data_IF_688903455142
#
_entry.id   IF_688903455142
#
_cell.length_a   1.000
_cell.length_b   1.000
_cell.length_c   1.000
_cell.angle_alpha   90.00
_cell.angle_beta   90.00
_cell.angle_gamma   90.00
#
_symmetry.space_group_name_H-M   'P 1'
#
loop_
_entity.id
_entity.type
_entity.pdbx_description
1 polymer ?
#
# COMPACT_ATOMS: atom_id res chain seq x y z
N UNK A 1 -43.13 -36.27 26.20
CA UNK A 1 -41.90 -36.70 26.21
C UNK A 1 -41.30 -36.88 24.85
N UNK A 2 -41.06 -35.68 24.02
CA UNK A 2 -40.89 -35.87 22.73
C UNK A 2 -39.40 -36.33 22.70
N UNK A 3 -39.09 -36.84 21.42
CA UNK A 3 -38.05 -37.04 21.05
C UNK A 3 -36.89 -36.15 21.56
N UNK A 4 -37.30 -34.70 21.45
CA UNK A 4 -36.32 -33.70 21.85
C UNK A 4 -35.72 -34.02 23.14
N UNK A 5 -36.21 -34.91 23.95
CA UNK A 5 -35.95 -35.26 25.54
C UNK A 5 -35.06 -36.21 25.30
N UNK A 6 -34.71 -37.25 24.42
CA UNK A 6 -33.79 -38.00 23.96
C UNK A 6 -32.49 -37.42 23.49
N UNK A 7 -32.71 -36.53 22.27
CA UNK A 7 -31.55 -36.77 21.95
C UNK A 7 -30.52 -35.30 22.96
N UNK A 8 -31.41 -34.56 23.88
CA UNK A 8 -30.21 -34.13 24.81
C UNK A 8 -30.27 -35.15 26.32
N UNK A 9 -30.88 -36.03 26.40
CA UNK A 9 -30.21 -36.77 26.87
C UNK A 9 -28.81 -38.22 26.50
N UNK A 10 -29.35 -38.02 25.14
CA UNK A 10 -28.37 -39.24 24.73
C UNK A 10 -26.85 -38.70 24.51
N UNK A 11 -26.84 -37.02 24.35
CA UNK A 11 -25.29 -36.02 24.59
C UNK A 11 -24.96 -35.78 25.87
N UNK A 12 -26.00 -35.77 26.71
CA UNK A 12 -25.63 -35.41 28.01
C UNK A 12 -25.00 -37.03 29.08
N UNK A 13 -25.95 -37.91 28.12
CA UNK A 13 -25.29 -39.25 28.96
C UNK A 13 -23.89 -39.46 27.98
N UNK A 14 -22.99 -39.07 27.19
CA UNK A 14 -21.76 -39.40 27.08
C UNK A 14 -21.09 -39.37 28.29
N UNK A 15 -20.14 -40.41 28.85
CA UNK A 15 -19.53 -40.51 29.73
C UNK A 15 -18.35 -40.00 29.67
N UNK A 16 -18.06 -39.67 28.37
CA UNK A 16 -16.38 -39.02 27.98
C UNK A 16 -16.63 -37.34 28.70
N UNK A 17 -17.64 -37.25 28.89
CA UNK A 17 -17.72 -35.37 29.16
C UNK A 17 -18.08 -35.30 30.57
N UNK A 18 -17.80 -36.10 31.44
CA UNK A 18 -18.64 -36.54 33.34
C UNK A 18 -17.58 -36.61 33.83
N UNK A 19 -16.37 -37.03 33.77
CA UNK A 19 -15.30 -37.29 34.72
C UNK A 19 -14.62 -38.83 34.09
N UNK A 20 -13.22 -38.62 34.62
CA UNK A 20 -12.25 -40.29 34.33
C UNK A 20 -11.70 -40.64 32.77
N UNK A 21 -12.68 -40.10 31.90
CA UNK A 21 -11.65 -40.36 30.70
C UNK A 21 -10.63 -39.90 30.40
N UNK A 22 -9.26 -40.58 29.72
CA UNK A 22 -8.27 -40.43 28.96
C UNK A 22 -8.39 -38.84 27.84
N UNK A 23 -7.18 -38.21 28.01
CA UNK A 23 -7.22 -37.28 27.14
C UNK A 23 -7.16 -37.73 25.89
N UNK A 24 -7.22 -39.10 25.59
CA UNK A 24 -7.13 -39.54 24.14
C UNK A 24 -8.24 -39.82 23.99
N UNK A 25 -9.25 -39.88 24.73
CA UNK A 25 -10.44 -40.08 24.24
C UNK A 25 -11.62 -39.01 23.68
N UNK A 26 -11.10 -38.14 24.48
CA UNK A 26 -12.00 -36.79 23.77
C UNK A 26 -11.52 -36.23 22.35
N UNK A 27 -10.16 -36.12 22.36
CA UNK A 27 -9.36 -36.01 21.07
C UNK A 27 -10.24 -36.49 20.08
N UNK A 28 -10.56 -38.30 20.25
CA UNK A 28 -10.84 -38.86 19.43
C UNK A 28 -12.40 -38.90 19.08
N UNK A 29 -12.83 -38.52 19.89
CA UNK A 29 -14.26 -37.83 20.14
C UNK A 29 -14.57 -36.40 19.27
N UNK A 30 -13.66 -35.60 19.40
CA UNK A 30 -14.34 -34.38 18.46
C UNK A 30 -13.46 -34.55 17.58
N UNK A 31 -13.17 -35.37 16.99
CA UNK A 31 -12.14 -35.37 15.39
C UNK A 31 -13.29 -36.52 14.62
N UNK A 32 -13.79 -37.20 15.24
CA UNK A 32 -14.80 -38.19 14.78
C UNK A 32 -16.46 -37.52 14.78
N UNK A 33 -16.32 -36.97 15.61
CA UNK A 33 -17.78 -36.00 14.99
C UNK A 33 -17.64 -34.92 14.28
N UNK A 34 -16.95 -34.44 14.32
CA UNK A 34 -16.10 -33.26 12.86
C UNK A 34 -16.34 -33.82 11.66
N UNK A 35 -15.39 -35.09 11.58
CA UNK A 35 -15.27 -35.82 10.58
C UNK A 35 -17.17 -36.87 10.49
N UNK A 36 -17.80 -36.58 11.41
CA UNK A 36 -19.32 -37.66 10.39
C UNK A 36 -19.95 -36.77 10.49
N UNK A 37 -20.08 -35.12 11.03
CA UNK A 37 -21.17 -34.15 10.32
C UNK A 37 -20.55 -33.47 9.40
N UNK A 38 -18.92 -33.91 9.07
CA UNK A 38 -18.37 -33.15 7.55
C UNK A 38 -19.18 -33.94 6.07
N UNK A 39 -19.68 -35.52 6.81
CA UNK A 39 -20.22 -36.26 5.82
C UNK A 39 -21.49 -36.04 5.55
N UNK A 40 -22.45 -35.31 6.84
CA UNK A 40 -23.86 -35.28 6.74
C UNK A 40 -24.32 -34.07 7.11
N UNK A 41 -23.66 -32.76 6.77
CA UNK A 41 -24.03 -31.36 6.87
C UNK A 41 -24.73 -31.40 6.15
N UNK A 42 -24.32 -31.78 4.77
CA UNK A 42 -25.89 -31.10 3.66
C UNK A 42 -27.30 -31.99 4.41
N UNK A 43 -27.47 -32.95 4.68
CA UNK A 43 -28.68 -33.21 4.96
C UNK A 43 -29.25 -33.18 6.40
N UNK A 44 -28.63 -32.47 7.59
CA UNK A 44 -28.90 -32.20 8.94
C UNK A 44 -29.76 -30.94 8.39
N UNK A 45 -31.05 -31.45 9.48
CA UNK A 45 -31.55 -29.89 9.92
C UNK A 45 -31.20 -29.08 10.89
N UNK A 46 -31.46 -27.76 10.72
CA UNK A 46 -31.35 -26.83 11.89
C UNK A 46 -31.00 -27.40 13.35
N UNK A 47 -31.80 -27.98 14.11
CA UNK A 47 -31.48 -28.24 15.12
C UNK A 47 -30.65 -29.38 15.51
N UNK A 48 -30.64 -30.42 14.30
CA UNK A 48 -29.87 -31.55 14.63
C UNK A 48 -27.86 -31.01 14.67
N UNK A 49 -27.76 -30.01 13.93
CA UNK A 49 -27.08 -28.82 13.28
C UNK A 49 -26.73 -28.27 15.08
N UNK A 50 -27.55 -27.92 15.41
CA UNK A 50 -27.45 -27.05 17.04
C UNK A 50 -26.71 -27.93 17.98
N UNK A 51 -27.02 -29.52 17.58
CA UNK A 51 -26.82 -29.85 18.53
C UNK A 51 -25.08 -30.72 18.68
N UNK A 52 -25.03 -30.72 17.14
CA UNK A 52 -23.83 -31.10 17.08
C UNK A 52 -22.58 -29.93 17.91
N UNK A 53 -23.43 -28.61 17.15
CA UNK A 53 -22.65 -27.29 17.59
C UNK A 53 -22.06 -27.24 19.23
N UNK A 54 -23.29 -27.57 19.86
CA UNK A 54 -23.24 -27.62 21.54
C UNK A 54 -21.85 -28.64 21.93
N UNK A 55 -22.16 -29.82 21.10
CA UNK A 55 -20.79 -31.15 22.03
C UNK A 55 -19.67 -30.77 20.97
N UNK A 56 -19.54 -30.41 19.57
CA UNK A 56 -18.10 -29.68 19.63
C UNK A 56 -17.71 -28.50 19.97
N UNK A 57 -18.62 -27.66 20.84
CA UNK A 57 -18.11 -26.42 21.69
C UNK A 57 -17.84 -27.00 23.36
N UNK A 58 -18.44 -27.92 23.69
CA UNK A 58 -17.75 -28.44 25.27
C UNK A 58 -16.52 -29.11 24.52
N UNK A 59 -16.72 -30.12 23.88
CA UNK A 59 -15.08 -30.30 23.28
C UNK A 59 -13.72 -29.87 23.14
N UNK A 60 -14.22 -28.89 22.26
CA UNK A 60 -12.92 -27.71 21.97
C UNK A 60 -12.33 -27.04 23.18
N UNK A 61 -13.28 -27.24 24.34
CA UNK A 61 -12.57 -26.75 25.47
C UNK A 61 -11.63 -27.88 26.33
N UNK A 62 -11.74 -28.81 25.89
CA UNK A 62 -11.22 -30.41 26.49
C UNK A 62 -10.07 -30.62 25.32
N UNK A 63 -9.29 -30.21 24.62
CA UNK A 63 -8.74 -31.11 23.84
C UNK A 63 -7.36 -30.19 23.24
N UNK A 64 -6.49 -30.90 23.27
CA UNK A 64 -5.11 -29.94 22.75
C UNK A 64 -5.65 -29.33 21.54
N UNK A 65 -4.60 -28.39 21.22
CA UNK A 65 -4.54 -27.23 20.06
C UNK A 65 -4.52 -28.31 18.33
N UNK A 66 -3.79 -29.38 18.62
CA UNK A 66 -3.52 -30.12 17.29
C UNK A 66 -4.70 -31.13 17.04
N UNK A 67 -5.48 -31.07 17.75
CA UNK A 67 -7.33 -31.27 17.86
C UNK A 67 -7.92 -30.74 16.99
N UNK A 68 -7.97 -28.86 17.59
CA UNK A 68 -9.18 -28.13 17.55
C UNK A 68 -8.63 -27.47 15.91
N UNK A 69 -7.15 -27.86 15.40
CA UNK A 69 -6.37 -27.74 14.06
C UNK A 69 -7.00 -28.49 12.94
N UNK A 70 -7.39 -30.01 13.69
CA UNK A 70 -8.24 -30.87 12.60
C UNK A 70 -9.23 -30.65 12.48
N UNK A 71 -10.41 -30.28 13.51
CA UNK A 71 -11.64 -30.14 13.19
C UNK A 71 -12.05 -28.50 12.48
N UNK A 72 -11.01 -27.92 12.62
CA UNK A 72 -11.11 -26.55 11.74
C UNK A 72 -10.93 -26.60 10.56
N UNK A 73 -10.06 -27.38 10.23
CA UNK A 73 -9.64 -27.84 8.24
C UNK A 73 -10.99 -28.80 8.47
N UNK A 74 -11.70 -29.25 9.12
CA UNK A 74 -12.89 -30.34 8.53
C UNK A 74 -13.93 -29.62 8.41
N UNK A 75 -14.34 -28.27 9.41
CA UNK A 75 -15.17 -27.48 9.39
C UNK A 75 -15.24 -26.59 8.55
N UNK A 76 -14.34 -26.05 7.73
CA UNK A 76 -13.85 -24.94 7.47
C UNK A 76 -14.69 -24.73 5.78
N UNK A 77 -14.20 -25.93 5.15
CA UNK A 77 -15.07 -25.62 3.36
C UNK A 77 -16.70 -26.29 3.74
N UNK A 78 -17.46 -26.43 4.56
CA UNK A 78 -18.56 -26.52 4.94
C UNK A 78 -19.36 -25.51 4.99
N UNK A 79 -20.16 -25.36 3.94
CA UNK A 79 -21.42 -24.70 4.04
C UNK A 79 -22.81 -24.34 5.22
N UNK A 80 -22.90 -25.45 5.49
CA UNK A 80 -23.78 -25.38 6.99
C UNK A 80 -22.95 -26.05 8.63
N UNK A 81 -21.48 -25.11 8.13
CA UNK A 81 -20.98 -25.64 9.82
C UNK A 81 -21.67 -25.03 10.81
N UNK A 82 -21.34 -25.68 12.11
CA UNK A 82 -22.31 -25.58 13.11
C UNK A 82 -21.34 -24.29 13.15
N UNK A 83 -22.45 -23.13 14.13
CA UNK A 83 -22.11 -21.38 13.75
C UNK A 83 -21.34 -21.57 15.14
N UNK A 84 -21.46 -21.61 16.43
CA UNK A 84 -20.81 -21.65 17.49
C UNK A 84 -19.58 -21.83 17.97
N UNK A 85 -19.43 -23.38 17.29
CA UNK A 85 -18.03 -24.13 17.47
C UNK A 85 -17.06 -23.28 16.52
N UNK A 86 -17.59 -22.86 15.27
CA UNK A 86 -16.95 -22.29 13.84
C UNK A 86 -16.24 -20.60 14.65
N UNK A 87 -17.27 -20.22 15.30
CA UNK A 87 -16.42 -18.69 15.77
C UNK A 87 -16.17 -18.98 17.34
N UNK A 88 -16.11 -19.98 17.98
CA UNK A 88 -15.02 -20.17 19.03
C UNK A 88 -13.92 -20.51 18.42
N UNK A 89 -13.55 -21.27 17.48
CA UNK A 89 -12.06 -22.01 16.66
C UNK A 89 -11.75 -20.53 16.37
N UNK A 90 -12.40 -19.65 15.43
CA UNK A 90 -12.63 -18.56 14.99
C UNK A 90 -10.91 -17.34 15.79
N UNK A 91 -11.66 -17.61 17.29
CA UNK A 91 -11.09 -16.61 18.00
C UNK A 91 -9.77 -17.69 18.69
N UNK A 92 -9.48 -18.52 18.71
CA UNK A 92 -8.72 -19.42 19.43
C UNK A 92 -7.38 -19.21 18.48
N UNK A 93 -5.70 -19.65 18.92
CA UNK A 93 -4.62 -19.77 18.57
C UNK A 93 -4.65 -19.62 16.43
N UNK A 94 -3.81 -18.83 16.39
CA UNK A 94 -3.94 -18.23 14.76
C UNK A 94 -3.71 -19.84 13.93
N UNK A 95 -2.93 -20.93 14.34
CA UNK A 95 -2.77 -22.04 13.71
C UNK A 95 -4.03 -22.90 13.51
N UNK A 96 -5.65 -22.51 14.75
CA UNK A 96 -6.71 -23.58 14.61
C UNK A 96 -7.54 -22.35 13.91
N UNK A 97 -7.69 -20.84 13.82
CA UNK A 97 -8.47 -20.08 13.44
C UNK A 97 -8.17 -19.82 11.84
N UNK A 98 -6.98 -19.93 11.59
CA UNK A 98 -6.23 -19.57 9.83
C UNK A 98 -7.23 -19.94 8.77
N UNK A 99 -7.15 -20.99 8.76
CA UNK A 99 -8.52 -22.37 8.23
C UNK A 99 -9.83 -22.22 8.19
N UNK A 100 -10.31 -21.49 9.02
CA UNK A 100 -11.68 -20.97 9.44
C UNK A 100 -12.05 -19.85 8.78
N UNK A 101 -10.75 -18.28 9.05
CA UNK A 101 -10.64 -16.82 8.67
C UNK A 101 -10.39 -16.82 7.45
N UNK A 102 -9.66 -17.94 6.69
CA UNK A 102 -9.77 -18.25 5.51
C UNK A 102 -10.74 -18.58 4.36
N UNK A 103 -11.38 -19.51 4.36
CA UNK A 103 -12.55 -20.21 3.61
C UNK A 103 -13.84 -20.62 4.38
N UNK A 104 -14.23 -20.47 5.79
CA UNK A 104 -15.26 -20.69 6.09
C UNK A 104 -16.45 -19.60 5.49
N UNK A 105 -17.86 -19.86 4.92
CA UNK A 105 -18.43 -18.80 4.79
C UNK A 105 -19.77 -18.82 5.86
N UNK A 106 -19.31 -19.61 6.96
CA UNK A 106 -20.44 -19.15 8.30
C UNK A 106 -20.58 -17.82 9.24
N UNK A 107 -18.98 -17.59 9.22
CA UNK A 107 -18.56 -16.25 9.29
C UNK A 107 -19.20 -14.96 9.34
N UNK A 108 -20.22 -14.45 9.59
CA UNK A 108 -20.89 -13.28 9.62
C UNK A 108 -19.46 -12.02 9.11
N UNK A 109 -19.71 -10.59 8.40
CA UNK A 109 -19.15 -9.74 8.75
C UNK A 109 -19.25 -9.26 9.89
N UNK A 110 -20.12 -9.20 10.69
CA UNK A 110 -20.24 -8.87 12.23
C UNK A 110 -18.91 -9.69 13.29
N UNK A 111 -18.85 -10.82 12.95
CA UNK A 111 -18.15 -12.00 13.49
C UNK A 111 -16.50 -11.82 13.30
N UNK A 112 -16.43 -11.25 11.70
CA UNK A 112 -15.17 -11.31 11.17
C UNK A 112 -14.44 -10.05 12.15
N UNK A 113 -15.34 -8.83 11.90
CA UNK A 113 -15.04 -7.31 12.47
C UNK A 113 -14.79 -7.44 14.02
N UNK A 114 -15.64 -8.24 14.89
CA UNK A 114 -15.16 -8.66 15.80
C UNK A 114 -13.34 -9.72 16.32
N UNK A 115 -13.42 -9.97 15.61
CA UNK A 115 -12.26 -11.13 15.51
C UNK A 115 -10.84 -10.36 14.82
N UNK A 116 -11.21 -9.33 14.05
CA UNK A 116 -9.87 -8.37 13.87
C UNK A 116 -10.16 -6.80 15.36
N UNK A 117 -10.92 -7.01 15.73
CA UNK A 117 -10.79 -5.53 16.67
C UNK A 117 -10.05 -6.61 17.94
N UNK A 118 -10.15 -7.41 18.75
CA UNK A 118 -9.74 -8.21 19.73
C UNK A 118 -8.44 -9.65 19.37
N UNK A 119 -8.43 -9.73 18.10
CA UNK A 119 -7.05 -10.56 17.79
C UNK A 119 -5.85 -10.62 17.49
N UNK A 120 -5.08 -11.18 16.94
CA UNK A 120 -3.38 -10.99 16.75
C UNK A 120 -3.29 -10.08 15.42
N UNK A 121 -2.45 -9.80 14.76
CA UNK A 121 -2.03 -9.47 13.67
C UNK A 121 -2.13 -10.96 12.81
N UNK A 122 -1.86 -12.10 12.81
CA UNK A 122 -2.05 -13.17 11.88
C UNK A 122 -3.52 -13.47 11.45
N UNK A 123 -4.36 -13.34 12.52
CA UNK A 123 -5.67 -13.28 12.10
C UNK A 123 -6.27 -12.90 10.89
N UNK A 124 -5.50 -11.31 11.29
CA UNK A 124 -6.44 -9.88 10.05
C UNK A 124 -5.75 -10.33 8.96
N UNK A 125 -4.44 -10.95 9.28
CA UNK A 125 -3.52 -11.24 7.67
C UNK A 125 -4.49 -12.76 7.01
N UNK A 126 -5.12 -13.71 7.80
CA UNK A 126 -6.03 -14.79 7.70
C UNK A 126 -7.63 -13.99 6.60
N UNK A 127 -7.82 -12.88 7.30
CA UNK A 127 -9.22 -12.85 7.22
C UNK A 127 -9.08 -11.58 5.63
N UNK A 128 -7.91 -10.91 5.87
CA UNK A 128 -7.54 -10.10 4.54
C UNK A 128 -7.51 -11.28 3.51
N UNK A 129 -6.79 -11.82 3.46
CA UNK A 129 -6.55 -13.39 2.54
C UNK A 129 -7.80 -14.02 2.17
N UNK A 130 -8.97 -13.94 2.37
CA UNK A 130 -10.37 -14.24 2.17
C UNK A 130 -10.63 -14.15 0.33
N UNK A 131 -11.37 -14.99 -0.43
CA UNK A 131 -11.38 -14.93 -1.36
C UNK A 131 -12.64 -13.47 -1.79
N UNK A 132 -13.31 -12.86 -0.82
CA UNK A 132 -13.99 -12.25 -1.28
C UNK A 132 -13.76 -11.25 0.63
N UNK A 133 -13.32 -9.69 -0.16
CA UNK A 133 -13.62 -9.27 1.60
C UNK A 133 -14.57 -7.78 1.62
N UNK A 134 -15.48 -8.08 2.26
CA UNK A 134 -17.02 -6.76 2.14
C UNK A 134 -16.32 -5.39 2.77
N UNK A 135 -16.92 -4.38 2.11
CA UNK A 135 -16.14 -2.82 2.39
C UNK A 135 -15.77 -3.25 3.82
N UNK A 136 -17.07 -3.06 5.07
CA UNK A 136 -16.93 -3.49 6.52
C UNK A 136 -15.87 -3.84 6.56
N UNK A 137 -15.30 -4.83 6.58
CA UNK A 137 -14.48 -6.01 6.69
C UNK A 137 -13.06 -5.42 6.42
N UNK A 138 -12.89 -4.53 5.44
CA UNK A 138 -11.83 -4.19 5.04
C UNK A 138 -11.77 -2.67 5.87
N UNK A 139 -12.76 -2.14 6.19
CA UNK A 139 -12.40 -1.12 6.88
C UNK A 139 -12.23 -1.64 8.33
N UNK A 140 -12.52 -2.62 8.82
CA UNK A 140 -11.94 -3.14 9.91
C UNK A 140 -10.67 -3.27 9.64
N UNK A 141 -10.09 -4.36 8.90
CA UNK A 141 -8.48 -4.31 8.68
C UNK A 141 -8.17 -3.34 9.12
N UNK A 142 -8.19 -2.20 7.88
CA UNK A 142 -7.59 -0.85 7.95
C UNK A 142 -7.56 -0.15 9.09
N UNK A 143 -8.59 -0.41 9.94
CA UNK A 143 -8.36 0.82 11.38
C UNK A 143 -7.56 0.01 12.25
N UNK A 144 -7.40 -1.50 12.22
CA UNK A 144 -7.12 -1.69 13.61
C UNK A 144 -5.74 -3.10 12.77
N UNK A 145 -5.44 -3.39 11.63
CA UNK A 145 -4.19 -4.03 11.08
C UNK A 145 -3.16 -3.30 10.87
N UNK A 146 -1.85 -3.92 11.34
CA UNK A 146 -0.57 -3.46 11.00
C UNK A 146 -0.30 -3.69 9.72
N UNK A 147 0.83 -3.60 9.16
CA UNK A 147 1.34 -3.50 8.12
C UNK A 147 0.92 -4.85 7.08
N UNK A 148 1.35 -6.13 7.28
CA UNK A 148 1.17 -7.33 7.28
C UNK A 148 -0.37 -7.85 6.54
N UNK A 149 -1.30 -7.26 7.50
CA UNK A 149 -2.46 -7.25 7.16
C UNK A 149 -3.11 -6.57 6.00
N UNK A 150 -2.75 -5.26 6.02
CA UNK A 150 -3.01 -3.97 5.35
C UNK A 150 -2.55 -4.40 3.78
N UNK A 151 -0.53 -4.64 3.79
CA UNK A 151 -0.31 -5.69 2.41
C UNK A 151 -0.97 -6.26 1.92
N UNK A 152 -1.40 -7.82 2.46
CA UNK A 152 -2.49 -9.08 2.85
C UNK A 152 -3.68 -7.99 2.06
N UNK A 153 -4.45 -7.37 2.41
CA UNK A 153 -5.61 -6.72 1.95
C UNK A 153 -5.77 -5.97 0.66
N UNK A 154 -4.83 -5.09 0.49
CA UNK A 154 -4.45 -4.28 -0.86
C UNK A 154 -3.62 -5.28 -1.94
N UNK A 155 -3.63 -5.97 -1.88
CA UNK A 155 -2.78 -6.95 -2.89
C UNK A 155 -3.86 -8.49 -3.32
N UNK A 156 -5.11 -7.95 -1.99
CA UNK A 156 -6.61 -9.07 -2.88
C UNK A 156 -7.29 -7.81 -3.43
N UNK A 157 -8.14 -7.90 -4.94
CA UNK A 157 -8.12 -7.62 -5.60
C UNK A 157 -10.10 -7.99 -5.68
N UNK A 158 -10.39 -8.69 -4.82
CA UNK A 158 -11.89 -8.70 -4.65
C UNK A 158 -11.92 -8.23 -3.61
N UNK A 159 -11.11 -7.21 -2.67
CA UNK A 159 -11.66 -6.26 -1.58
C UNK A 159 -12.06 -5.42 -1.82
N UNK A 160 -13.36 -5.31 -1.15
CA UNK A 160 -13.92 -3.93 -1.76
C UNK A 160 -13.50 -3.02 -0.86
N UNK A 161 -13.30 -1.33 -1.04
CA UNK A 161 -13.11 -0.21 -0.21
C UNK A 161 -14.08 0.59 -0.75
N UNK A 162 -14.76 1.36 0.53
CA UNK A 162 -15.59 2.87 -0.05
C UNK A 162 -14.22 4.01 -0.10
N UNK A 163 -14.89 5.08 0.47
CA UNK A 163 -14.32 6.57 0.06
C UNK A 163 -13.35 6.53 1.05
N UNK A 164 -13.89 6.46 2.54
CA UNK A 164 -13.07 6.55 3.46
C UNK A 164 -12.15 5.67 3.92
N UNK A 165 -12.06 4.27 3.54
CA UNK A 165 -11.26 3.34 3.52
C UNK A 165 -10.20 3.59 2.51
N UNK A 166 -9.94 4.24 1.62
CA UNK A 166 -9.32 4.79 0.85
C UNK A 166 -8.51 5.26 1.10
N UNK A 167 -9.21 6.85 1.88
CA UNK A 167 -8.75 7.92 2.40
C UNK A 167 -7.29 7.11 3.28
N UNK A 168 -7.86 6.46 4.01
CA UNK A 168 -6.93 5.51 5.10
C UNK A 168 -6.08 4.65 4.87
N UNK A 169 -6.14 4.33 3.69
CA UNK A 169 -5.09 3.51 2.82
C UNK A 169 -4.25 4.33 2.37
N UNK A 170 -4.63 5.36 1.20
CA UNK A 170 -3.39 6.29 1.12
C UNK A 170 -2.91 7.20 1.87
N UNK A 171 -3.48 7.37 3.38
CA UNK A 171 -2.91 7.98 4.37
C UNK A 171 -1.74 6.66 4.78
N UNK A 172 -1.56 5.61 5.20
CA UNK A 172 -0.71 4.49 5.71
C UNK A 172 -0.01 4.40 4.47
N UNK A 173 -0.32 4.37 3.09
CA UNK A 173 0.53 4.18 1.69
C UNK A 173 1.41 5.86 1.90
N UNK A 174 1.14 6.49 2.54
CA UNK A 174 2.25 7.87 2.68
C UNK A 174 3.49 7.24 3.72
N UNK A 175 3.07 6.76 4.56
CA UNK A 175 4.33 6.17 5.45
C UNK A 175 5.08 4.42 5.20
N UNK A 176 4.48 4.23 3.96
CA UNK A 176 5.04 2.84 3.89
C UNK A 176 4.64 3.01 1.97
N UNK A 177 5.95 2.28 1.47
CA UNK A 177 6.26 2.13 0.18
C UNK A 177 5.60 0.94 -0.36
N UNK A 178 5.66 0.07 0.13
CA UNK A 178 5.04 -1.15 -0.37
C UNK A 178 3.58 -1.29 -0.75
N UNK A 179 3.07 -1.11 0.05
CA UNK A 179 1.60 -0.51 0.42
C UNK A 179 1.02 0.38 -0.88
N UNK A 180 2.16 1.59 -0.65
CA UNK A 180 2.00 2.01 -2.25
C UNK A 180 2.24 1.40 -3.40
N UNK A 181 3.00 0.91 -3.83
CA UNK A 181 3.36 -0.24 -5.02
C UNK A 181 1.90 -1.12 -5.32
N UNK A 182 1.52 -1.89 -3.96
CA UNK A 182 0.26 -2.39 -3.97
C UNK A 182 -0.72 -2.29 -4.95
N UNK A 183 -1.52 -0.73 -3.58
CA UNK A 183 -2.50 0.00 -4.11
C UNK A 183 -2.24 0.45 -5.40
N UNK A 184 -1.70 0.59 -5.90
CA UNK A 184 -1.24 1.18 -7.18
C UNK A 184 -1.37 0.32 -8.51
N UNK A 185 -1.12 -0.68 -8.07
CA UNK A 185 -1.51 -2.24 -8.79
C UNK A 185 -2.71 -2.32 -8.93
N UNK A 186 -3.71 -1.78 -8.66
CA UNK A 186 -5.61 -2.34 -8.40
C UNK A 186 -5.56 -1.29 -10.03
N UNK A 187 -6.49 -2.48 -10.53
CA UNK A 187 -6.80 -1.46 -12.12
C UNK A 187 -7.93 -0.82 -12.37
N UNK A 188 -9.20 -1.45 -10.95
CA UNK A 188 -10.24 -0.79 -10.92
C UNK A 188 -10.13 0.04 -9.87
N UNK A 189 -8.92 0.80 -9.62
CA UNK A 189 -9.05 2.31 -9.02
C UNK A 189 -9.01 3.01 -9.92
N UNK A 190 -9.65 4.01 -10.04
CA UNK A 190 -9.63 5.65 -11.22
C UNK A 190 -9.04 6.29 -10.20
N UNK A 191 -7.61 6.31 -9.96
CA UNK A 191 -6.84 7.36 -9.35
C UNK A 191 -7.26 8.80 -10.19
N UNK A 192 -7.76 8.92 -11.37
CA UNK A 192 -7.80 10.20 -11.83
C UNK A 192 -8.73 11.09 -10.90
N UNK A 193 -9.96 9.90 -10.43
CA UNK A 193 -11.40 10.94 -9.88
C UNK A 193 -10.97 11.30 -8.37
N UNK A 194 -10.28 10.12 -8.47
CA UNK A 194 -9.87 10.56 -6.31
C UNK A 194 -8.84 11.66 -6.12
N UNK A 195 -8.18 11.86 -6.91
CA UNK A 195 -7.24 13.09 -7.22
C UNK A 195 -7.43 14.22 -6.02
N UNK A 196 -8.92 14.71 -6.20
CA UNK A 196 -9.52 15.88 -5.17
C UNK A 196 -9.30 15.67 -4.01
N UNK A 197 -9.60 14.42 -3.46
CA UNK A 197 -9.98 13.81 -2.16
C UNK A 197 -8.80 13.57 -1.33
N UNK A 198 -7.73 12.80 -2.38
CA UNK A 198 -6.14 12.95 -1.43
C UNK A 198 -5.72 14.07 -1.01
N UNK A 199 -5.79 15.09 -1.84
CA UNK A 199 -5.16 16.76 -1.53
C UNK A 199 -6.03 17.14 -0.57
N UNK A 200 -7.36 16.39 -0.17
CA UNK A 200 -7.53 17.47 1.19
C UNK A 200 -7.40 16.80 2.52
N UNK A 201 -6.91 15.50 2.69
CA UNK A 201 -6.15 14.71 3.42
C UNK A 201 -4.80 14.93 4.11
N UNK A 202 -4.18 15.32 2.86
CA UNK A 202 -3.24 15.83 3.00
C UNK A 202 -3.14 17.50 3.61
N UNK A 203 -3.82 17.74 3.56
CA UNK A 203 -4.16 19.42 4.07
C UNK A 203 -4.55 19.18 5.92
N UNK A 204 -5.07 17.98 6.10
CA UNK A 204 -5.71 18.05 7.68
C UNK A 204 -4.72 17.60 8.06
N UNK A 205 -3.66 16.36 7.70
CA UNK A 205 -2.54 15.56 8.46
C UNK A 205 -1.45 16.60 9.08
N UNK A 206 -1.12 17.57 8.15
CA UNK A 206 -0.74 18.87 8.31
C UNK A 206 -1.02 19.49 9.12
N UNK A 207 -2.56 20.05 9.18
CA UNK A 207 -3.18 20.85 10.78
C UNK A 207 -2.87 20.35 11.79
N UNK A 208 -3.17 18.16 11.93
CA UNK A 208 -2.46 17.72 13.35
C UNK A 208 -1.75 17.49 13.85
N UNK A 209 -0.81 17.81 13.02
CA UNK A 209 1.19 18.04 12.98
C UNK A 209 1.54 19.50 13.89
N UNK A 210 0.90 20.47 13.52
CA UNK A 210 0.69 21.63 13.89
C UNK A 210 0.53 22.33 15.55
N UNK A 211 -0.01 20.95 16.24
CA UNK A 211 -0.07 21.18 17.62
C UNK A 211 0.99 20.94 18.49
N UNK A 212 1.66 20.13 18.26
CA UNK A 212 2.62 19.22 19.30
C UNK A 212 4.10 19.13 18.76
N UNK A 213 4.83 20.09 17.87
CA UNK A 213 5.86 20.22 18.16
C UNK A 213 6.43 21.38 17.40
N UNK A 214 7.65 21.78 18.05
CA UNK A 214 8.19 23.43 17.42
C UNK A 214 9.06 23.32 16.21
N UNK A 215 8.98 22.55 15.40
CA UNK A 215 10.17 22.61 14.02
C UNK A 215 9.17 23.57 13.01
N UNK A 216 10.59 24.35 12.67
CA UNK A 216 10.50 25.30 11.08
C UNK A 216 9.52 24.96 10.39
N UNK A 217 8.41 25.71 9.68
CA UNK A 217 7.49 25.56 9.22
C UNK A 217 7.58 25.25 7.31
N UNK A 218 8.94 26.05 7.38
CA UNK A 218 9.62 25.95 6.18
C UNK A 218 10.30 24.50 6.24
N UNK A 219 11.02 23.61 6.68
CA UNK A 219 11.81 22.91 6.66
C UNK A 219 10.38 21.45 6.72
N UNK A 220 9.95 21.15 7.21
CA UNK A 220 8.85 20.32 7.20
C UNK A 220 8.08 19.94 5.73
N UNK A 221 7.67 21.23 5.30
CA UNK A 221 7.13 20.96 3.98
C UNK A 221 7.80 20.86 2.79
N UNK A 222 9.57 21.14 3.16
CA UNK A 222 10.05 20.74 1.45
C UNK A 222 10.50 19.06 1.68
N UNK A 223 10.13 18.56 2.98
CA UNK A 223 10.50 17.07 3.05
C UNK A 223 9.34 15.76 2.69
N UNK A 224 8.47 17.22 2.99
CA UNK A 224 6.80 15.91 2.75
C UNK A 224 6.21 16.06 0.79
N UNK A 225 6.87 17.54 0.56
CA UNK A 225 6.94 17.10 -1.37
C UNK A 225 7.57 16.71 -1.85
N UNK A 226 8.93 15.89 -0.98
CA UNK A 226 9.87 15.00 -2.23
C UNK A 226 9.03 13.73 -1.81
N UNK A 227 8.05 13.26 -0.69
CA UNK A 227 7.45 12.05 -0.66
C UNK A 227 6.40 11.75 -0.75
N UNK A 228 5.39 12.81 -0.96
CA UNK A 228 4.32 13.18 -2.37
C UNK A 228 4.42 12.53 -3.62
N UNK A 229 5.82 13.16 -4.37
CA UNK A 229 6.12 12.46 -5.52
C UNK A 229 6.11 11.50 -5.74
N UNK A 230 6.67 10.44 -4.92
CA UNK A 230 7.10 8.93 -4.73
C UNK A 230 5.69 7.70 -5.23
N UNK A 231 4.55 8.29 -5.02
CA UNK A 231 3.35 8.17 -4.92
C UNK A 231 2.15 7.72 -6.41
N UNK A 232 2.89 8.29 -7.33
CA UNK A 232 2.04 8.65 -8.12
C UNK A 232 2.36 8.05 -9.92
N UNK A 233 2.09 6.42 -9.96
CA UNK A 233 2.28 6.18 -11.51
C UNK A 233 3.80 6.16 -11.90
N UNK A 234 3.75 4.84 -13.17
CA UNK A 234 5.41 4.99 -13.81
C UNK A 234 5.59 5.50 -14.81
N UNK A 235 5.03 6.79 -14.44
CA UNK A 235 5.93 7.89 -15.08
C UNK A 235 5.88 9.17 -13.88
N UNK A 236 6.82 8.84 -13.37
CA UNK A 236 7.58 10.12 -12.82
C UNK A 236 8.73 10.04 -11.95
N UNK A 237 9.35 10.56 -11.06
CA UNK A 237 10.53 11.04 -10.55
C UNK A 237 10.85 9.55 -9.14
N UNK A 238 12.03 8.99 -9.65
CA UNK A 238 12.01 7.68 -8.07
C UNK A 238 13.64 8.23 -7.83
N UNK A 239 13.90 8.62 -6.01
CA UNK A 239 15.29 8.49 -5.76
C UNK A 239 16.09 7.76 -5.67
N UNK A 240 15.55 6.67 -5.93
CA UNK A 240 16.54 5.43 -5.89
C UNK A 240 17.01 5.37 -7.65
N UNK A 241 16.40 5.33 -8.51
CA UNK A 241 16.41 5.46 -9.83
C UNK A 241 17.06 6.25 -10.44
N UNK A 242 16.95 7.56 -9.88
CA UNK A 242 17.63 9.15 -9.46
C UNK A 242 19.23 8.93 -8.99
N UNK A 243 19.37 8.59 -7.75
CA UNK A 243 20.99 8.35 -7.90
C UNK A 243 21.66 7.18 -8.28
N UNK A 244 20.61 6.40 -9.14
CA UNK A 244 21.74 5.37 -10.20
C UNK A 244 22.14 5.80 -11.02
N UNK A 245 20.67 6.58 -11.83
CA UNK A 245 21.18 7.34 -12.98
C UNK A 245 21.80 8.83 -12.76
N UNK A 246 22.30 9.39 -11.52
CA UNK A 246 23.12 10.38 -11.44
C UNK A 246 24.57 10.03 -11.35
N UNK A 247 24.59 8.84 -10.55
CA UNK A 247 25.93 8.11 -10.58
C UNK A 247 26.57 7.60 -11.79
N UNK A 248 25.73 7.04 -13.40
CA UNK A 248 25.96 7.34 -14.16
C UNK A 248 26.04 7.46 -15.13
N UNK A 249 25.73 8.98 -14.96
CA UNK A 249 25.91 10.48 -15.74
C UNK A 249 26.79 10.89 -15.61
N UNK A 250 27.19 11.03 -13.98
CA UNK A 250 28.46 11.56 -13.34
C UNK A 250 29.39 11.08 -14.25
N UNK A 251 30.27 9.18 -14.07
CA UNK A 251 30.70 8.64 -14.56
C UNK A 251 31.01 9.01 -16.15
N UNK A 252 29.70 8.58 -16.83
CA UNK A 252 30.04 9.42 -18.53
C UNK A 252 30.30 11.13 -18.59
N UNK A 253 29.75 11.79 -17.46
CA UNK A 253 30.31 13.00 -17.74
C UNK A 253 32.10 13.32 -17.63
N UNK A 254 32.32 12.26 -16.36
CA UNK A 254 34.21 12.06 -16.25
C UNK A 254 34.93 11.60 -17.75
N UNK A 255 34.15 11.06 -18.35
CA UNK A 255 34.78 10.61 -19.74
C UNK A 255 34.74 11.02 -20.80
N UNK A 256 33.80 12.61 -20.83
CA UNK A 256 33.28 13.15 -21.23
C UNK A 256 32.50 12.51 -22.67
N UNK A 257 31.66 11.94 -22.26
CA UNK A 257 30.88 10.91 -23.03
C UNK A 257 29.51 11.91 -22.80
N UNK A 258 29.09 12.79 -22.07
CA UNK A 258 27.99 13.55 -21.88
C UNK A 258 27.95 14.68 -22.99
N UNK A 259 26.87 13.96 -24.21
CA UNK A 259 26.92 15.05 -25.47
C UNK A 259 25.11 14.78 -25.77
N UNK A 260 24.80 15.84 -26.82
CA UNK A 260 23.79 15.43 -27.22
C UNK A 260 23.25 14.35 -27.68
N UNK A 261 24.15 13.75 -28.34
CA UNK A 261 23.83 12.39 -28.30
C UNK A 261 23.13 11.12 -27.40
N UNK A 262 24.11 11.44 -26.53
CA UNK A 262 23.60 10.79 -24.94
C UNK A 262 22.17 11.09 -24.47
N UNK A 263 21.89 12.52 -24.54
CA UNK A 263 20.59 12.93 -24.40
C UNK A 263 19.44 12.36 -25.27
N UNK A 264 19.77 12.31 -26.32
CA UNK A 264 19.07 11.90 -27.31
C UNK A 264 18.35 10.34 -26.96
N UNK A 265 19.91 9.63 -26.95
CA UNK A 265 19.64 8.45 -26.28
C UNK A 265 19.04 8.15 -25.23
N UNK A 266 18.86 9.10 -24.12
CA UNK A 266 18.42 9.02 -23.24
C UNK A 266 16.96 8.93 -23.29
N UNK A 267 16.30 10.01 -24.17
CA UNK A 267 15.02 10.34 -24.77
C UNK A 267 14.39 9.59 -25.65
N UNK A 268 15.14 8.79 -26.55
CA UNK A 268 14.41 7.56 -27.31
C UNK A 268 14.38 6.47 -26.89
N UNK A 269 15.21 5.71 -25.57
CA UNK A 269 14.87 4.94 -24.72
C UNK A 269 13.59 4.94 -23.31
N UNK A 270 13.51 5.82 -23.25
CA UNK A 270 12.34 6.53 -22.08
C UNK A 270 13.01 6.59 -20.86
N UNK A 271 14.62 7.06 -20.91
CA UNK A 271 15.64 6.69 -19.53
C UNK A 271 15.27 8.28 -19.14
N UNK A 272 13.88 8.22 -18.19
CA UNK A 272 13.69 9.57 -18.03
C UNK A 272 15.09 10.72 -16.46
N UNK A 273 15.09 10.01 -15.88
CA UNK A 273 15.77 9.85 -14.61
C UNK A 273 17.66 10.08 -15.09
N UNK A 274 17.89 9.28 -16.01
CA UNK A 274 18.86 9.67 -16.89
C UNK A 274 19.39 10.98 -17.82
N UNK A 275 18.23 11.61 -18.28
CA UNK A 275 18.09 12.73 -19.14
C UNK A 275 17.80 13.90 -17.78
N UNK A 276 17.37 13.41 -17.01
CA UNK A 276 17.07 14.42 -16.02
C UNK A 276 18.28 14.91 -15.07
N UNK A 277 19.27 13.42 -14.74
CA UNK A 277 20.38 13.75 -13.95
C UNK A 277 21.89 14.25 -15.12
N UNK A 278 21.47 13.83 -16.92
CA UNK A 278 22.47 14.30 -17.17
C UNK A 278 22.35 16.47 -18.14
N UNK A 279 21.01 16.78 -17.43
CA UNK A 279 20.85 17.78 -17.83
C UNK A 279 21.18 18.80 -16.41
N UNK A 280 20.87 17.87 -15.38
CA UNK A 280 21.42 18.50 -14.29
C UNK A 280 23.06 18.65 -13.93
N UNK A 281 23.72 17.96 -14.21
CA UNK A 281 25.09 18.06 -14.59
C UNK A 281 25.68 19.23 -16.16
N UNK A 282 24.68 18.96 -17.26
CA UNK A 282 25.04 19.79 -18.01
C UNK A 282 24.83 21.36 -17.35
N UNK A 283 23.78 21.39 -16.82
CA UNK A 283 23.67 22.60 -16.34
C UNK A 283 24.39 23.75 -15.21
N UNK A 284 25.22 22.58 -14.60
CA UNK A 284 25.68 22.95 -13.66
C UNK A 284 24.81 23.02 -12.04
N UNK A 285 23.68 23.04 -12.14
CA UNK A 285 22.75 22.92 -11.00
C UNK A 285 22.88 22.11 -9.73
N UNK A 286 22.71 22.10 -8.72
CA UNK A 286 22.57 21.09 -7.77
C UNK A 286 21.26 20.12 -8.45
N UNK A 287 21.21 18.90 -7.74
CA UNK A 287 20.23 17.97 -8.23
C UNK A 287 18.88 18.42 -7.46
N UNK A 288 18.76 18.98 -6.27
CA UNK A 288 17.38 19.85 -5.48
C UNK A 288 17.10 21.00 -6.12
N UNK A 289 17.57 21.67 -7.24
CA UNK A 289 17.01 22.55 -8.20
C UNK A 289 16.44 22.16 -8.85
N UNK A 290 17.13 21.03 -9.65
CA UNK A 290 16.37 20.58 -10.60
C UNK A 290 14.69 19.81 -10.55
N UNK A 291 15.52 18.56 -9.45
CA UNK A 291 14.40 18.20 -8.91
C UNK A 291 12.89 19.25 -8.29
N UNK A 292 13.66 20.54 -7.75
CA UNK A 292 12.24 21.31 -7.49
C UNK A 292 11.05 21.40 -9.16
N UNK A 293 12.44 21.90 -9.63
CA UNK A 293 11.22 22.00 -11.34
C UNK A 293 10.66 21.15 -11.58
N UNK A 294 10.96 19.66 -11.85
CA UNK A 294 10.31 18.76 -12.00
C UNK A 294 9.18 18.81 -11.26
N UNK A 295 9.25 18.65 -10.12
CA UNK A 295 8.30 18.39 -9.04
C UNK A 295 6.95 19.73 -9.01
N UNK A 296 7.68 20.92 -9.20
CA UNK A 296 6.95 21.90 -9.80
C UNK A 296 6.22 22.17 -10.75
N UNK A 297 6.14 21.53 -11.70
CA UNK A 297 5.67 21.40 -13.13
C UNK A 297 6.81 22.99 -14.00
N UNK A 298 7.77 23.27 -13.78
CA UNK A 298 8.09 24.42 -13.78
C UNK A 298 9.14 24.57 -15.38
N UNK A 299 7.40 24.55 -16.30
CA UNK A 299 8.37 24.42 -17.54
C UNK A 299 8.85 25.08 -18.18
N UNK A 300 8.69 26.92 -17.39
CA UNK A 300 9.60 27.81 -17.57
C UNK A 300 10.79 27.86 -17.52
N UNK A 301 11.21 27.27 -16.22
CA UNK A 301 12.45 27.06 -15.50
C UNK A 301 13.27 26.31 -16.88
N UNK A 302 12.72 25.03 -16.89
CA UNK A 302 12.92 24.07 -17.73
C UNK A 302 13.56 24.50 -19.47
N UNK A 303 12.51 25.18 -19.75
CA UNK A 303 12.59 25.95 -21.45
C UNK A 303 13.77 26.77 -21.33
N UNK A 304 13.69 27.91 -20.55
CA UNK A 304 14.82 28.85 -20.32
C UNK A 304 15.99 27.99 -19.99
N UNK A 305 16.43 27.30 -19.02
CA UNK A 305 17.47 26.56 -18.56
C UNK A 305 17.97 26.22 -20.25
N UNK A 306 17.43 25.07 -20.54
CA UNK A 306 17.45 23.97 -21.94
C UNK A 306 17.89 25.34 -23.23
N UNK A 307 17.08 26.26 -23.30
CA UNK A 307 17.35 26.48 -24.17
C UNK A 307 18.85 27.58 -24.12
N UNK A 308 19.20 28.21 -22.93
CA UNK A 308 20.81 28.72 -22.58
C UNK A 308 21.91 27.28 -22.59
N UNK A 309 21.84 26.09 -22.44
CA UNK A 309 22.80 25.22 -22.32
C UNK A 309 22.43 25.16 -24.43
N UNK A 310 21.83 25.60 -24.54
CA UNK A 310 21.64 25.36 -26.48
C UNK A 310 21.13 24.50 -26.71
N UNK A 311 20.67 23.78 -26.65
CA UNK A 311 20.02 22.47 -27.15
C UNK A 311 18.92 22.40 -28.41
N UNK A 312 19.22 22.01 -29.01
CA UNK A 312 17.74 21.96 -30.64
C UNK A 312 16.50 22.47 -30.23
N UNK A 313 15.56 22.57 -30.91
CA UNK A 313 13.79 22.67 -30.45
C UNK A 313 13.56 21.00 -30.71
N UNK A 314 14.15 19.93 -31.43
CA UNK A 314 14.21 18.50 -31.63
C UNK A 314 14.23 17.57 -30.67
N UNK A 315 15.63 18.25 -29.96
CA UNK A 315 16.07 17.55 -28.76
C UNK A 315 15.29 18.10 -27.72
N UNK A 316 15.23 19.17 -27.52
CA UNK A 316 13.88 19.93 -26.19
C UNK A 316 12.58 19.23 -26.51
N UNK A 317 12.21 18.85 -27.18
CA UNK A 317 10.93 18.17 -27.55
C UNK A 317 11.05 16.76 -27.24
N UNK A 318 11.52 15.62 -27.50
CA UNK A 318 11.98 14.81 -27.23
C UNK A 318 12.69 14.58 -26.00
N UNK A 319 13.33 15.62 -25.09
CA UNK A 319 13.39 15.64 -23.70
C UNK A 319 12.39 15.83 -23.02
N UNK A 320 11.84 16.97 -23.08
CA UNK A 320 10.49 17.53 -22.34
C UNK A 320 9.84 16.47 -22.29
N UNK A 321 8.96 15.23 -23.22
CA UNK A 321 8.27 14.19 -22.96
C UNK A 321 9.01 13.28 -22.32
N UNK A 322 9.83 13.05 -22.30
CA UNK A 322 10.73 11.85 -21.40
C UNK A 322 10.83 12.48 -19.80
N UNK A 323 11.54 13.76 -19.36
CA UNK A 323 11.35 13.72 -18.13
C UNK A 323 10.61 13.26 -17.33
N UNK A 324 10.76 13.02 -16.09
CA UNK A 324 9.83 12.36 -15.19
C UNK A 324 9.65 13.74 -14.07
N UNK A 325 8.69 14.29 -15.22
CA UNK A 325 8.17 15.51 -14.51
C UNK A 325 7.18 14.66 -13.24
N UNK A 326 6.32 15.70 -12.63
CA UNK A 326 5.86 15.18 -11.43
C UNK A 326 4.25 14.47 -11.81
N UNK A 327 3.54 14.97 -13.26
CA UNK A 327 2.89 14.82 -14.37
C UNK A 327 3.39 14.72 -15.08
N UNK A 328 3.17 14.04 -16.13
CA UNK A 328 3.32 13.84 -17.87
C UNK A 328 2.06 15.09 -18.37
N UNK A 329 3.66 15.91 -19.12
CA UNK A 329 2.80 16.85 -19.82
C UNK A 329 1.86 16.67 -20.87
N UNK A 330 0.66 17.31 -20.96
CA UNK A 330 -0.32 17.08 -21.43
C UNK A 330 0.16 17.27 -23.13
N UNK A 331 -0.43 16.84 -24.50
CA UNK A 331 -0.50 17.43 -25.59
C UNK A 331 -0.22 19.29 -25.36
N UNK A 332 -1.43 20.01 -24.80
CA UNK A 332 -1.62 21.05 -24.58
C UNK A 332 -0.10 21.67 -24.47
N UNK A 333 0.11 21.20 -23.22
CA UNK A 333 1.61 21.54 -22.66
C UNK A 333 2.72 21.00 -23.57
N UNK A 334 2.87 20.25 -24.35
CA UNK A 334 3.66 19.96 -25.44
C UNK A 334 4.25 21.42 -26.24
N UNK A 335 2.78 21.17 -26.68
CA UNK A 335 2.95 22.39 -28.16
C UNK A 335 3.35 23.91 -27.24
N UNK A 336 2.42 24.28 -26.48
CA UNK A 336 3.11 25.33 -25.58
C UNK A 336 4.29 25.18 -25.05
N UNK A 337 5.12 24.39 -24.27
CA UNK A 337 6.46 24.25 -24.51
C UNK A 337 7.35 24.79 -25.29
N UNK A 338 6.69 23.51 -26.95
CA UNK A 338 7.91 24.19 -27.72
C UNK A 338 7.79 25.63 -28.24
N UNK A 339 6.63 26.19 -28.69
CA UNK A 339 6.48 27.46 -28.92
C UNK A 339 7.16 28.59 -27.79
N UNK A 340 7.09 28.45 -26.69
CA UNK A 340 8.47 29.52 -25.92
C UNK A 340 9.76 29.00 -26.43
N UNK A 341 10.12 27.74 -26.29
CA UNK A 341 11.30 27.58 -26.54
C UNK A 341 11.91 27.80 -27.78
N UNK A 342 10.97 27.70 -28.85
CA UNK A 342 11.60 28.72 -30.11
C UNK A 342 11.45 29.72 -30.31
N UNK A 343 10.56 30.49 -29.87
CA UNK A 343 10.12 31.94 -29.05
C UNK A 343 11.54 32.96 -28.76
N UNK A 344 12.08 32.03 -27.85
CA UNK A 344 13.35 32.84 -26.66
C UNK A 344 14.45 32.64 -27.39
N UNK A 345 15.13 33.57 -27.48
CA UNK A 345 16.53 34.01 -27.71
C UNK A 345 17.39 32.98 -27.09
N UNK A 346 18.99 32.51 -27.64
CA UNK A 346 19.43 31.71 -26.46
C UNK A 346 20.39 32.75 -26.23
N UNK A 347 20.95 33.97 -26.07
CA UNK A 347 21.24 35.00 -25.27
C UNK A 347 20.88 35.60 -24.40
N UNK A 348 19.30 35.65 -24.43
CA UNK A 348 18.11 36.56 -23.79
C UNK A 348 18.14 35.34 -22.22
N UNK A 349 17.91 34.10 -22.71
CA UNK A 349 17.94 32.72 -22.24
C UNK A 349 19.27 32.88 -21.07
N UNK A 350 20.14 32.79 -21.64
CA UNK A 350 21.27 32.84 -20.63
C UNK A 350 21.55 33.98 -20.04
N UNK A 351 21.03 34.75 -20.11
CA UNK A 351 20.92 36.31 -19.49
C UNK A 351 20.39 35.98 -17.92
N UNK A 352 18.91 35.55 -18.21
CA UNK A 352 17.78 34.89 -17.34
C UNK A 352 18.29 33.57 -16.44
N UNK A 353 18.76 33.04 -16.84
CA UNK A 353 19.57 31.42 -16.43
C UNK A 353 20.67 32.27 -15.47
N UNK A 354 21.50 32.81 -15.72
CA UNK A 354 22.91 33.06 -14.66
C UNK A 354 22.19 33.97 -13.72
N UNK A 355 20.82 35.23 -14.06
CA UNK A 355 19.88 35.84 -12.93
C UNK A 355 19.44 34.88 -12.21
N UNK A 356 18.95 33.95 -12.00
CA UNK A 356 18.79 33.26 -11.04
C UNK A 356 19.54 32.36 -10.78
N UNK A 357 20.95 31.81 -11.06
CA UNK A 357 21.86 31.20 -10.92
C UNK A 357 22.38 32.32 -9.55
N UNK A 358 22.41 33.95 -10.10
CA UNK A 358 22.64 34.32 -8.70
C UNK A 358 22.51 34.22 -7.62
N UNK A 359 21.00 34.80 -7.79
CA UNK A 359 19.56 35.25 -7.03
C UNK A 359 20.06 33.60 -5.93
N UNK A 360 19.79 32.26 -6.82
CA UNK A 360 19.18 31.41 -6.03
C UNK A 360 20.16 30.33 -5.84
N UNK A 361 21.19 30.44 -6.27
CA UNK A 361 22.19 29.28 -5.34
C UNK A 361 23.17 29.87 -4.78
N UNK A 362 23.23 30.83 -4.08
CA UNK A 362 24.63 31.72 -3.35
C UNK A 362 24.24 31.59 -1.96
N UNK A 363 22.78 31.36 -1.57
CA UNK A 363 22.83 31.25 -0.10
C UNK A 363 23.33 30.32 1.08
N UNK A 364 23.76 29.46 0.38
CA UNK A 364 24.52 27.96 1.12
C UNK A 364 26.01 28.29 0.81
N UNK A 365 26.60 29.18 0.39
CA UNK A 365 28.12 29.79 0.68
C UNK A 365 28.26 29.97 1.43
N UNK A 366 27.29 31.12 2.11
CA UNK A 366 27.55 31.58 3.11
C UNK A 366 26.99 31.11 4.72
N UNK A 367 26.29 30.30 4.35
CA UNK A 367 25.89 29.42 5.63
C UNK A 367 27.14 27.65 6.36
N UNK A 368 27.83 28.09 4.96
CA UNK A 368 28.85 27.20 5.50
C UNK A 368 30.64 27.89 5.63
N UNK A 369 30.48 29.20 5.69
CA UNK A 369 31.94 30.09 5.86
C UNK A 369 31.75 29.83 7.94
N UNK A 370 30.48 30.34 8.27
CA UNK A 370 29.70 30.75 9.18
C UNK A 370 29.87 29.45 10.71
N UNK A 371 30.10 28.28 10.07
CA UNK A 371 30.31 26.89 10.72
C UNK A 371 31.75 26.28 10.79
N UNK A 372 32.69 26.92 10.38
CA UNK A 372 34.42 26.56 10.50
C UNK A 372 34.92 28.10 11.11
N UNK A 373 34.67 29.18 11.57
CA UNK A 373 35.17 30.08 12.60
C UNK A 373 34.74 30.36 13.97
N UNK A 374 33.96 29.08 14.37
CA UNK A 374 33.23 28.92 15.94
C UNK A 374 33.75 28.05 16.46
#
# INVERSE_FOLDING_TARGET
>A
MTELDQGQRAFSSFRVLNGENDHAEREQLFRNMAQLFSYVSDRCDDEQVAQYDEVLCQLAELVEVEARIHVAKLLAPLERAPGTVVVKLANDDIEVAKPLLEFSNVLSDDDLIDIIGKQSEEHRVAIAGRSNVPERVGEAIVEHGAKSSITRLVRNTNAEFDKATLEKLVARANADAEIAADLRGRPELDWGSLRGEIDSVASKVLETLDEDNSLDPVAAGKVNAVVYNRMRNRAGFSANEWKVAYNQVKALSDRKQLDDRALARFARFGYGHHAAAALTVVLRVSPEVFVKWLASQDYVAITVALRAAGLTPELFEAIVATLPWRDLPSQADKTMVKSRFEALDREEAAGIFELWRAHSFRKRAASDERVNVA
#
